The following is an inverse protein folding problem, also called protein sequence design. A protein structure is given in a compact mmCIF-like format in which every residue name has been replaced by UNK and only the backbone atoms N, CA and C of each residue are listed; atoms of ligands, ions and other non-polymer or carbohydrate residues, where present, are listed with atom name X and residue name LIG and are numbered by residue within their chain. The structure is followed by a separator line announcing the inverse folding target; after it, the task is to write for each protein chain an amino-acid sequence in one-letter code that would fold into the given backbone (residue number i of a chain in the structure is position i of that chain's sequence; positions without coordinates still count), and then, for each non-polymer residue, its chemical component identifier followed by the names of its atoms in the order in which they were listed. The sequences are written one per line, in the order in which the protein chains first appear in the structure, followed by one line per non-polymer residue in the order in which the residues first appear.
data_IF_972354774373
#
_entry.id   IF_972354774373
#
_cell.length_a   1.000
_cell.length_b   1.000
_cell.length_c   1.000
_cell.angle_alpha   90.00
_cell.angle_beta   90.00
_cell.angle_gamma   90.00
#
_symmetry.space_group_name_H-M   'P 1'
#
loop_
_entity.id
_entity.type
_entity.pdbx_description
1 polymer ?
#
# COMPACT_ATOMS: atom_id res chain seq x y z
N UNK A 1 -16.75 50.95 -24.82
CA UNK A 1 -16.14 49.98 -25.59
C UNK A 1 -15.33 50.61 -27.21
N UNK A 2 -14.39 50.13 -27.35
CA UNK A 2 -13.85 50.69 -28.59
C UNK A 2 -14.72 50.29 -29.10
N UNK A 3 -15.17 51.46 -30.71
CA UNK A 3 -15.65 51.13 -31.54
C UNK A 3 -15.23 49.92 -32.50
N UNK A 4 -14.16 49.68 -32.98
CA UNK A 4 -13.50 49.00 -33.74
C UNK A 4 -12.34 48.08 -32.37
N UNK A 5 -12.49 46.65 -32.46
CA UNK A 5 -11.99 45.43 -31.73
C UNK A 5 -10.61 45.15 -32.62
N UNK A 6 -9.61 44.79 -31.69
CA UNK A 6 -8.31 44.29 -32.65
C UNK A 6 -7.86 43.42 -33.66
N UNK A 7 -8.69 42.53 -33.66
CA UNK A 7 -9.16 41.62 -34.75
C UNK A 7 -9.60 41.79 -36.12
N UNK A 8 -10.57 42.99 -35.93
CA UNK A 8 -11.00 43.45 -37.20
C UNK A 8 -10.14 44.50 -37.72
N UNK A 9 -9.19 45.62 -37.00
CA UNK A 9 -8.34 46.12 -37.09
C UNK A 9 -7.17 45.53 -38.04
N UNK A 10 -6.63 44.36 -37.26
CA UNK A 10 -5.82 43.38 -37.94
C UNK A 10 -6.26 42.99 -39.50
N UNK A 11 -7.58 42.72 -39.89
CA UNK A 11 -7.52 41.79 -40.96
C UNK A 11 -7.61 43.39 -41.90
N UNK A 12 -8.24 44.39 -41.34
CA UNK A 12 -7.89 45.85 -42.58
C UNK A 12 -6.67 46.46 -42.75
N UNK A 13 -5.69 46.30 -41.44
CA UNK A 13 -4.63 46.85 -41.48
C UNK A 13 -3.61 45.67 -43.03
N UNK A 14 -3.61 44.27 -42.54
CA UNK A 14 -3.33 43.56 -43.54
C UNK A 14 -3.30 43.86 -45.09
N UNK A 15 -4.65 44.18 -45.24
CA UNK A 15 -4.82 44.48 -46.61
C UNK A 15 -4.70 45.59 -46.94
N UNK A 16 -4.41 46.68 -46.88
CA UNK A 16 -4.11 48.38 -46.67
C UNK A 16 -2.64 47.72 -46.96
N UNK A 17 -1.97 46.97 -45.95
CA UNK A 17 -0.28 46.89 -46.51
C UNK A 17 -0.10 46.23 -47.46
N UNK A 18 -0.96 45.77 -47.96
CA UNK A 18 -0.77 45.01 -49.29
C UNK A 18 -0.98 45.31 -50.57
N UNK A 19 -2.05 46.17 -50.34
CA UNK A 19 -2.39 47.81 -51.55
C UNK A 19 -1.55 49.03 -51.77
N UNK A 20 -0.88 49.08 -50.73
CA UNK A 20 -0.08 50.42 -50.28
C UNK A 20 1.46 50.10 -50.74
N UNK A 21 1.88 48.74 -51.33
CA UNK A 21 3.46 48.22 -51.91
C UNK A 21 3.17 48.10 -53.41
N UNK A 22 2.32 48.59 -54.27
CA UNK A 22 2.05 48.31 -55.97
C UNK A 22 2.08 49.90 -56.21
N UNK A 23 2.12 51.01 -55.32
CA UNK A 23 2.49 52.63 -55.95
C UNK A 23 2.85 53.56 -54.80
N UNK A 24 4.02 54.38 -55.11
CA UNK A 24 4.63 55.51 -54.37
C UNK A 24 3.20 56.42 -53.30
N UNK A 25 2.55 56.77 -54.58
CA UNK A 25 1.00 57.23 -53.87
C UNK A 25 0.46 56.97 -52.76
N UNK A 26 0.52 55.23 -52.39
CA UNK A 26 0.03 54.25 -51.85
C UNK A 26 0.44 54.43 -50.74
N UNK A 27 1.69 54.92 -50.22
CA UNK A 27 2.27 54.92 -48.56
C UNK A 27 1.60 56.44 -47.94
N UNK A 28 1.24 57.48 -48.31
CA UNK A 28 0.64 58.29 -47.38
C UNK A 28 -0.68 57.92 -47.41
N UNK A 29 -1.73 57.45 -48.58
CA UNK A 29 -3.25 56.84 -48.54
C UNK A 29 -2.78 56.06 -47.17
N UNK A 30 -1.94 54.94 -46.90
CA UNK A 30 -2.00 54.53 -45.87
C UNK A 30 -1.66 54.87 -44.29
N UNK A 31 -0.97 55.66 -43.87
CA UNK A 31 -1.00 56.16 -42.90
C UNK A 31 -2.20 57.13 -43.15
N UNK A 32 -2.92 57.94 -43.97
CA UNK A 32 -4.06 58.40 -43.47
C UNK A 32 -5.08 57.34 -43.02
N UNK A 33 -5.43 56.31 -44.01
CA UNK A 33 -6.19 55.24 -43.47
C UNK A 33 -6.25 54.57 -42.31
N UNK A 34 -4.54 54.07 -41.47
CA UNK A 34 -4.34 53.67 -40.60
C UNK A 34 -4.48 54.53 -39.32
N UNK A 35 -4.51 55.71 -39.46
CA UNK A 35 -5.04 56.93 -38.52
C UNK A 35 -6.68 56.89 -38.26
N UNK A 36 -6.74 56.97 -39.09
CA UNK A 36 -8.30 56.94 -39.37
C UNK A 36 -9.07 55.56 -38.47
N UNK A 37 -8.63 54.79 -38.70
CA UNK A 37 -8.54 53.56 -37.84
C UNK A 37 -8.27 53.30 -36.78
N UNK A 38 -7.31 53.46 -36.47
CA UNK A 38 -6.91 54.11 -35.07
C UNK A 38 -7.47 55.09 -33.97
N UNK A 39 -8.39 56.19 -34.74
CA UNK A 39 -9.21 56.69 -33.91
C UNK A 39 -10.69 56.29 -34.10
N UNK A 40 -10.85 54.89 -34.51
CA UNK A 40 -12.29 54.46 -34.52
C UNK A 40 -12.04 53.33 -32.92
N UNK A 41 -10.33 52.77 -32.84
CA UNK A 41 -10.34 52.02 -31.68
C UNK A 41 -10.20 52.85 -30.53
N UNK A 42 -9.61 54.75 -30.59
CA UNK A 42 -9.77 55.38 -29.75
C UNK A 42 -11.12 55.66 -29.17
N UNK A 43 -12.02 55.90 -30.25
CA UNK A 43 -13.48 56.15 -30.22
C UNK A 43 -14.34 55.09 -28.93
N UNK A 44 -15.30 55.68 -27.75
CA UNK A 44 -16.28 54.66 -27.52
C UNK A 44 -17.36 55.18 -27.94
N UNK A 45 -18.04 54.24 -28.73
CA UNK A 45 -19.69 54.41 -28.96
C UNK A 45 -19.79 52.70 -29.73
N UNK A 46 -20.81 52.91 -30.49
CA UNK A 46 -21.68 51.91 -31.38
C UNK A 46 -20.28 51.69 -32.11
N UNK A 47 -20.58 49.71 -32.42
CA UNK A 47 -19.38 49.00 -33.23
C UNK A 47 -19.60 49.82 -34.76
N UNK A 48 -18.44 50.02 -35.55
CA UNK A 48 -18.29 50.45 -36.33
C UNK A 48 -19.42 49.94 -37.24
N UNK A 49 -20.09 50.63 -38.38
CA UNK A 49 -20.79 49.83 -39.10
C UNK A 49 -20.07 49.83 -41.02
N UNK A 50 -20.64 48.78 -41.75
CA UNK A 50 -20.18 48.32 -42.64
C UNK A 50 -20.27 49.74 -43.67
N UNK A 51 -20.95 50.67 -43.65
CA UNK A 51 -20.76 51.70 -44.81
C UNK A 51 -19.81 52.56 -43.92
N UNK A 52 -20.00 53.09 -43.23
CA UNK A 52 -19.00 54.10 -42.43
C UNK A 52 -17.15 53.43 -42.65
N UNK A 53 -17.14 52.49 -42.54
CA UNK A 53 -16.22 51.12 -42.76
C UNK A 53 -15.08 51.76 -43.74
N UNK A 54 -16.44 51.36 -45.10
CA UNK A 54 -16.31 51.65 -46.64
C UNK A 54 -16.33 52.97 -46.88
N UNK A 55 -16.36 54.12 -46.25
CA UNK A 55 -16.76 55.27 -46.61
C UNK A 55 -14.95 55.73 -46.20
N UNK A 56 -14.48 55.27 -45.07
CA UNK A 56 -13.44 55.95 -44.44
C UNK A 56 -12.47 55.53 -45.25
N UNK A 57 -12.69 53.74 -45.97
CA UNK A 57 -11.45 53.34 -47.23
C UNK A 57 -11.60 53.42 -48.46
N UNK A 58 -12.66 53.36 -49.28
CA UNK A 58 -12.56 53.78 -50.29
C UNK A 58 -12.20 55.12 -50.99
N UNK A 59 -12.26 56.38 -49.93
CA UNK A 59 -11.84 57.26 -50.61
C UNK A 59 -10.04 57.49 -51.00
N UNK A 60 -9.43 56.62 -50.07
CA UNK A 60 -8.04 56.42 -50.82
C UNK A 60 -7.84 55.06 -51.64
N UNK A 61 -8.54 54.07 -51.10
CA UNK A 61 -8.30 52.71 -52.14
C UNK A 61 -9.69 52.49 -52.56
N UNK A 62 -10.27 52.80 -53.97
CA UNK A 62 -11.30 52.88 -54.49
C UNK A 62 -11.61 51.45 -54.91
N UNK A 63 -10.39 50.41 -55.02
CA UNK A 63 -10.47 49.11 -55.47
C UNK A 63 -10.10 47.62 -53.97
N UNK A 64 -10.79 48.61 -52.77
CA UNK A 64 -10.53 47.74 -51.66
C UNK A 64 -11.91 46.76 -51.66
N UNK A 65 -11.15 45.75 -51.45
CA UNK A 65 -12.17 44.03 -51.18
C UNK A 65 -13.21 44.17 -50.01
N UNK A 66 -14.43 44.45 -50.74
CA UNK A 66 -15.80 44.10 -50.22
C UNK A 66 -15.79 43.32 -49.31
N UNK A 67 -15.02 42.13 -49.35
CA UNK A 67 -15.15 41.16 -48.92
C UNK A 67 -14.44 40.97 -47.67
N UNK A 68 -13.31 41.48 -47.18
CA UNK A 68 -12.58 42.28 -46.09
C UNK A 68 -13.63 42.99 -45.18
N UNK A 69 -14.15 43.78 -45.72
CA UNK A 69 -15.01 45.01 -44.99
C UNK A 69 -16.06 43.87 -44.39
N UNK A 70 -16.63 42.90 -44.74
CA UNK A 70 -17.69 41.95 -44.06
C UNK A 70 -16.89 40.99 -43.43
N UNK A 71 -15.64 40.67 -43.41
CA UNK A 71 -14.74 39.81 -42.77
C UNK A 71 -14.99 40.57 -41.68
N UNK A 72 -13.93 41.89 -41.43
CA UNK A 72 -14.30 42.71 -40.42
C UNK A 72 -14.82 43.21 -39.52
N UNK A 73 -16.13 43.33 -39.99
CA UNK A 73 -17.17 43.58 -39.50
C UNK A 73 -17.92 42.47 -38.30
N UNK A 74 -17.91 41.71 -39.57
CA UNK A 74 -18.33 40.16 -38.92
C UNK A 74 -17.26 39.82 -37.21
N UNK A 75 -16.30 39.82 -37.57
CA UNK A 75 -15.18 39.74 -36.08
C UNK A 75 -15.24 40.80 -35.26
N UNK A 76 -15.83 41.80 -35.86
CA UNK A 76 -15.99 43.33 -34.73
C UNK A 76 -16.95 43.20 -33.69
N UNK A 77 -17.05 42.03 -33.27
CA UNK A 77 -17.91 41.95 -32.08
C UNK A 77 -17.62 41.26 -31.10
N UNK A 78 -18.10 41.65 -29.39
CA UNK A 78 -17.24 41.14 -28.48
C UNK A 78 -17.36 40.15 -27.59
N UNK A 79 -18.35 39.41 -28.24
CA UNK A 79 -19.17 38.10 -27.61
C UNK A 79 -19.51 36.78 -27.86
N UNK A 80 -18.68 36.31 -29.08
CA UNK A 80 -19.05 35.02 -29.92
C UNK A 80 -18.19 33.67 -29.23
N UNK A 81 -16.70 34.02 -28.97
CA UNK A 81 -15.85 32.86 -29.01
C UNK A 81 -15.54 32.23 -27.26
N UNK A 82 -15.20 33.55 -26.65
CA UNK A 82 -14.38 33.70 -25.35
C UNK A 82 -16.10 33.22 -24.42
N UNK A 83 -17.30 33.39 -24.41
CA UNK A 83 -18.29 33.04 -23.96
C UNK A 83 -18.50 31.80 -23.95
N UNK A 84 -18.67 30.79 -24.71
CA UNK A 84 -18.44 29.62 -24.98
C UNK A 84 -17.58 28.88 -24.37
N UNK A 85 -16.04 28.81 -24.28
CA UNK A 85 -14.89 28.15 -23.47
C UNK A 85 -15.23 28.61 -22.26
N UNK A 86 -15.84 29.88 -21.56
CA UNK A 86 -16.03 29.75 -20.15
C UNK A 86 -17.06 29.34 -19.77
N UNK A 87 -18.29 28.82 -20.42
CA UNK A 87 -19.37 28.27 -19.97
C UNK A 87 -18.79 27.16 -20.27
N UNK A 88 -18.40 26.34 -20.98
CA UNK A 88 -17.98 25.11 -21.44
C UNK A 88 -17.13 24.68 -20.46
N UNK A 89 -16.31 25.48 -19.94
CA UNK A 89 -15.17 25.13 -18.72
C UNK A 89 -15.85 24.85 -17.24
N UNK A 90 -16.78 25.82 -16.86
CA UNK A 90 -18.22 25.80 -15.84
C UNK A 90 -18.53 24.81 -16.24
N UNK A 91 -19.61 24.10 -16.89
CA UNK A 91 -20.51 22.91 -16.98
C UNK A 91 -19.45 22.05 -16.98
N UNK A 92 -18.52 21.98 -17.32
CA UNK A 92 -17.60 20.49 -17.02
C UNK A 92 -17.38 20.33 -15.37
N UNK A 93 -17.09 21.68 -14.63
CA UNK A 93 -16.75 21.26 -13.16
C UNK A 93 -18.46 20.90 -12.84
N UNK A 94 -18.93 21.75 -13.29
CA UNK A 94 -20.86 21.70 -12.55
C UNK A 94 -21.04 19.99 -12.84
N UNK A 95 -20.89 19.10 -13.83
CA UNK A 95 -20.91 17.77 -14.16
C UNK A 95 -19.44 17.07 -13.33
N UNK A 96 -18.90 17.44 -13.02
CA UNK A 96 -18.07 16.34 -12.16
C UNK A 96 -18.27 17.01 -10.73
N UNK A 97 -18.40 17.77 -10.65
CA UNK A 97 -19.33 17.92 -9.12
C UNK A 97 -20.18 17.07 -8.63
N UNK A 98 -21.23 16.99 -9.97
CA UNK A 98 -22.61 16.65 -9.63
C UNK A 98 -22.14 14.66 -9.54
N UNK A 99 -21.21 14.72 -10.60
CA UNK A 99 -20.89 13.04 -10.54
C UNK A 99 -20.33 12.60 -9.16
N UNK A 100 -18.92 13.20 -8.56
CA UNK A 100 -18.97 13.24 -7.38
C UNK A 100 -19.30 13.18 -6.09
N UNK A 101 -20.48 13.78 -6.21
CA UNK A 101 -21.65 14.10 -5.22
C UNK A 101 -22.41 12.64 -5.49
N UNK A 102 -23.09 12.07 -6.46
CA UNK A 102 -23.81 10.76 -6.77
C UNK A 102 -23.15 9.44 -6.50
N UNK A 103 -21.50 10.09 -6.78
CA UNK A 103 -20.88 8.39 -6.35
C UNK A 103 -20.31 8.26 -4.58
N UNK A 104 -21.07 9.45 -3.81
CA UNK A 104 -20.22 9.35 -2.48
C UNK A 104 -21.62 8.10 -2.29
N UNK A 105 -20.62 7.61 -1.05
CA UNK A 105 -21.07 6.29 -0.44
C UNK A 105 -22.32 6.57 1.13
N UNK A 106 -23.19 7.36 0.35
CA UNK A 106 -24.37 7.72 1.46
C UNK A 106 -25.32 6.76 0.81
N UNK A 107 -26.89 6.20 1.76
CA UNK A 107 -27.53 5.04 1.08
C UNK A 107 -28.73 6.21 0.16
N UNK A 108 -29.06 6.96 1.01
CA UNK A 108 -30.49 7.97 0.88
C UNK A 108 -30.02 8.72 -0.77
N UNK A 109 -28.41 8.97 -1.03
CA UNK A 109 -28.35 9.69 -2.62
C UNK A 109 -27.98 8.39 -3.56
N UNK A 110 -27.66 7.43 -3.08
CA UNK A 110 -27.47 6.38 -3.88
C UNK A 110 -28.40 5.57 -4.55
N UNK A 111 -29.49 5.74 -3.98
CA UNK A 111 -30.35 4.76 -4.20
C UNK A 111 -31.20 5.17 -5.17
N UNK A 112 -31.66 6.65 -5.42
CA UNK A 112 -32.27 6.98 -6.21
C UNK A 112 -31.30 6.89 -8.04
N UNK A 113 -30.24 7.32 -7.39
CA UNK A 113 -29.03 7.26 -8.48
C UNK A 113 -28.85 5.29 -9.43
N UNK A 114 -29.28 5.08 -8.40
CA UNK A 114 -29.59 3.71 -9.05
C UNK A 114 -30.66 3.50 -10.16
N UNK A 115 -31.67 3.69 -9.71
CA UNK A 115 -33.11 3.73 -10.23
C UNK A 115 -33.18 4.32 -11.54
N UNK A 116 -32.34 5.75 -11.72
CA UNK A 116 -32.54 6.72 -12.84
C UNK A 116 -31.53 6.28 -13.49
N UNK A 117 -30.00 6.55 -13.16
CA UNK A 117 -29.09 6.71 -14.10
C UNK A 117 -28.00 5.24 -13.29
N UNK A 118 -27.80 4.20 -13.53
CA UNK A 118 -27.74 3.32 -13.36
C UNK A 118 -25.63 2.84 -14.24
N UNK A 119 -26.05 3.73 -14.97
CA UNK A 119 -24.42 3.65 -15.56
C UNK A 119 -22.83 4.58 -14.90
N UNK A 120 -23.69 5.66 -14.04
CA UNK A 120 -22.67 6.50 -13.06
C UNK A 120 -22.08 5.56 -11.89
N UNK A 121 -22.97 4.40 -11.44
CA UNK A 121 -22.36 3.82 -10.56
C UNK A 121 -21.75 2.29 -10.90
N UNK A 122 -21.45 2.11 -12.40
CA UNK A 122 -21.25 1.31 -12.64
C UNK A 122 -19.45 0.76 -12.50
N UNK A 123 -18.93 2.07 -12.19
CA UNK A 123 -17.33 1.88 -11.90
C UNK A 123 -17.14 1.07 -10.10
N UNK A 124 -18.19 1.91 -9.78
CA UNK A 124 -18.15 1.48 -8.24
C UNK A 124 -18.55 -0.30 -7.86
N UNK A 125 -19.60 -0.20 -9.01
CA UNK A 125 -20.12 -1.97 -8.77
C UNK A 125 -18.26 -2.86 -9.32
N UNK A 126 -18.37 -2.20 -10.36
CA UNK A 126 -16.87 -3.15 -11.31
C UNK A 126 -15.95 -3.28 -9.96
N UNK A 127 -15.72 -2.28 -9.07
CA UNK A 127 -14.78 -2.20 -8.32
C UNK A 127 -15.21 -3.18 -6.89
N UNK A 128 -16.41 -3.44 -6.59
CA UNK A 128 -16.74 -4.02 -5.56
C UNK A 128 -16.39 -5.60 -6.07
N UNK A 129 -16.95 -5.94 -7.48
CA UNK A 129 -16.79 -7.63 -7.99
C UNK A 129 -15.55 -7.88 -8.01
N UNK A 130 -14.28 -6.79 -8.08
CA UNK A 130 -13.33 -7.57 -8.27
C UNK A 130 -12.17 -7.70 -6.69
N UNK A 131 -12.81 -6.44 -5.65
CA UNK A 131 -12.21 -6.66 -4.58
C UNK A 131 -13.41 -7.56 -3.90
N UNK A 132 -14.34 -8.32 -3.91
CA UNK A 132 -15.17 -9.50 -3.67
C UNK A 132 -14.42 -10.87 -3.95
N UNK A 133 -14.15 -10.62 -5.46
CA UNK A 133 -13.11 -11.98 -5.81
C UNK A 133 -12.03 -12.49 -5.83
N UNK A 134 -11.00 -10.88 -5.37
CA UNK A 134 -10.19 -11.29 -5.05
C UNK A 134 -9.49 -11.54 -3.22
N UNK A 135 -10.51 -10.89 -2.50
CA UNK A 135 -10.94 -11.07 -1.15
C UNK A 135 -11.17 -13.17 -0.99
N UNK A 136 -11.84 -13.49 -1.97
CA UNK A 136 -12.53 -14.87 -1.90
C UNK A 136 -11.24 -15.98 -2.22
N UNK A 137 -10.69 -15.63 -3.56
CA UNK A 137 -9.73 -16.33 -4.13
C UNK A 137 -8.29 -16.42 -3.16
N UNK A 138 -8.24 -14.92 -2.75
CA UNK A 138 -6.92 -15.02 -1.36
C UNK A 138 -7.38 -15.43 -0.18
N UNK A 139 -8.36 -15.37 0.53
CA UNK A 139 -9.01 -16.18 1.60
C UNK A 139 -8.91 -17.81 1.16
N UNK A 140 -8.89 -18.26 0.12
CA UNK A 140 -8.91 -19.59 -0.50
C UNK A 140 -7.44 -19.97 -0.44
N UNK A 141 -6.30 -19.66 -0.91
CA UNK A 141 -5.04 -19.39 -1.35
C UNK A 141 -4.27 -19.35 -0.01
N UNK A 142 -5.11 -18.56 1.33
CA UNK A 142 -4.68 -18.42 2.36
C UNK A 142 -4.73 -19.67 3.49
N UNK A 143 -6.13 -20.15 3.19
CA UNK A 143 -6.75 -21.21 3.85
C UNK A 143 -5.31 -22.63 3.43
N UNK A 144 -5.53 -22.78 1.98
CA UNK A 144 -4.51 -23.83 1.81
C UNK A 144 -2.94 -23.65 2.19
N UNK A 145 -2.34 -22.65 2.07
CA UNK A 145 -0.85 -22.34 2.23
C UNK A 145 -1.13 -22.54 4.00
N UNK A 146 -1.76 -22.38 4.71
CA UNK A 146 -2.23 -22.22 6.18
C UNK A 146 -2.49 -23.62 7.13
N UNK A 147 -3.06 -24.12 6.70
CA UNK A 147 -4.23 -25.56 6.83
C UNK A 147 -3.35 -26.84 6.42
N UNK A 148 -2.62 -26.70 4.84
CA UNK A 148 -1.92 -27.51 4.54
C UNK A 148 -0.39 -27.61 4.37
N UNK A 149 -0.26 -26.51 5.54
CA UNK A 149 1.32 -26.30 5.47
C UNK A 149 2.59 -27.26 5.61
N UNK A 150 3.45 -26.79 5.08
CA UNK A 150 4.10 -28.30 5.22
C UNK A 150 6.07 -27.65 5.34
N UNK A 151 6.23 -26.10 5.09
CA UNK A 151 7.40 -25.51 5.16
C UNK A 151 6.68 -24.01 6.13
N UNK A 152 7.82 -23.23 6.82
CA UNK A 152 7.24 -22.17 7.65
C UNK A 152 7.53 -20.98 6.09
N UNK A 153 8.08 -21.19 5.17
CA UNK A 153 7.56 -20.70 4.19
C UNK A 153 6.12 -20.51 3.17
N UNK A 154 5.35 -21.51 3.42
CA UNK A 154 3.90 -21.48 3.65
C UNK A 154 2.93 -21.00 4.24
N UNK A 155 3.27 -20.98 5.80
CA UNK A 155 2.56 -19.91 6.77
C UNK A 155 2.96 -18.68 6.26
N UNK A 156 4.05 -18.39 6.14
CA UNK A 156 4.33 -16.84 5.70
C UNK A 156 3.58 -16.06 4.28
N UNK A 157 4.06 -16.73 3.18
CA UNK A 157 3.08 -16.57 2.29
C UNK A 157 1.82 -16.88 2.30
N UNK A 158 0.94 -17.81 2.84
CA UNK A 158 0.23 -18.01 3.60
C UNK A 158 -0.98 -16.74 4.05
N UNK A 159 0.16 -16.31 5.51
CA UNK A 159 -0.09 -14.95 6.25
C UNK A 159 -0.18 -13.57 5.22
N UNK A 160 0.61 -13.57 4.39
CA UNK A 160 0.12 -12.08 3.19
C UNK A 160 -0.60 -12.41 2.46
N UNK A 161 -0.87 -13.80 2.10
CA UNK A 161 -2.61 -14.05 1.42
C UNK A 161 -3.88 -13.05 2.21
N UNK A 162 -3.99 -13.85 3.70
CA UNK A 162 -5.04 -13.39 4.65
C UNK A 162 -4.51 -12.25 4.78
N UNK A 163 -4.00 -10.79 4.69
CA UNK A 163 -3.60 -10.02 4.84
C UNK A 163 -4.61 -9.22 3.62
N UNK A 164 -3.85 -9.56 2.58
CA UNK A 164 -3.99 -9.03 1.10
C UNK A 164 -5.83 -8.81 0.91
N UNK A 165 -6.69 -10.40 1.73
CA UNK A 165 -7.59 -10.78 1.38
C UNK A 165 -8.70 -9.71 2.37
N UNK A 166 -8.22 -9.70 3.50
CA UNK A 166 -8.29 -8.22 4.75
C UNK A 166 -8.74 -7.10 3.99
N UNK A 167 -7.09 -6.59 3.07
CA UNK A 167 -7.75 -5.44 2.30
C UNK A 167 -8.86 -4.94 1.44
N UNK A 168 -8.94 -6.58 0.59
CA UNK A 168 -9.87 -6.70 -0.14
C UNK A 168 -11.48 -6.26 0.50
N UNK A 169 -11.51 -7.15 1.71
CA UNK A 169 -12.84 -7.42 2.16
C UNK A 169 -13.30 -5.73 2.88
N UNK A 170 -12.08 -4.91 3.34
CA UNK A 170 -12.33 -3.56 4.09
C UNK A 170 -12.77 -2.68 3.11
N UNK A 171 -12.10 -2.92 1.46
CA UNK A 171 -12.46 -1.99 0.40
C UNK A 171 -14.12 -2.44 0.17
N UNK A 172 -14.42 -3.05 1.10
CA UNK A 172 -16.15 -3.58 0.67
C UNK A 172 -17.17 -2.29 1.08
N UNK A 173 -17.75 -1.56 0.57
CA UNK A 173 -18.56 -0.78 1.35
C UNK A 173 -19.65 -0.91 2.74
N UNK A 174 -19.55 -0.34 3.38
CA UNK A 174 -20.48 -0.93 4.73
C UNK A 174 -22.01 -1.03 4.58
N UNK A 175 -22.28 0.24 3.95
CA UNK A 175 -23.43 0.71 3.35
C UNK A 175 -24.37 0.06 2.50
N UNK A 176 -23.63 -1.49 1.68
CA UNK A 176 -24.10 -2.38 0.96
C UNK A 176 -24.99 -3.61 1.97
N UNK A 177 -24.23 -3.29 2.87
CA UNK A 177 -25.20 -4.57 3.85
C UNK A 177 -26.16 -4.40 4.58
N UNK A 178 -27.19 -3.74 3.89
CA UNK A 178 -28.78 -3.51 4.82
C UNK A 178 -29.27 -3.19 3.55
N UNK A 179 -29.38 -3.03 2.43
CA UNK A 179 -30.50 -2.57 1.52
C UNK A 179 -30.34 -2.84 -0.19
N UNK A 180 -29.65 -3.76 -0.46
CA UNK A 180 -29.68 -4.14 -1.88
C UNK A 180 -28.73 -5.65 -2.23
N UNK A 181 -29.42 -6.42 -2.09
CA UNK A 181 -28.84 -7.32 -3.59
C UNK A 181 -29.50 -7.93 -4.30
N UNK A 182 -30.00 -7.14 -5.42
CA UNK A 182 -31.18 -7.58 -6.54
C UNK A 182 -30.11 -7.55 -7.77
N UNK A 183 -30.22 -8.68 -9.15
CA UNK A 183 -29.29 -8.95 -9.62
C UNK A 183 -29.34 -7.61 -10.90
N UNK A 184 -27.82 -6.97 -11.02
CA UNK A 184 -27.65 -5.92 -12.15
C UNK A 184 -27.27 -6.56 -13.46
N UNK A 185 -28.20 -6.32 -14.44
CA UNK A 185 -27.98 -6.98 -15.57
C UNK A 185 -27.48 -5.89 -16.36
N UNK A 186 -26.89 -6.02 -17.41
CA UNK A 186 -26.48 -5.48 -18.80
C UNK A 186 -26.43 -6.53 -19.94
N UNK A 187 -26.72 -5.66 -21.35
CA UNK A 187 -27.25 -6.42 -22.35
C UNK A 187 -26.35 -7.49 -22.64
N UNK A 188 -25.21 -7.63 -22.11
CA UNK A 188 -24.70 -9.59 -22.35
C UNK A 188 -23.60 -9.97 -20.86
N UNK A 189 -24.30 -9.77 -20.10
CA UNK A 189 -23.95 -10.14 -18.78
C UNK A 189 -24.31 -9.99 -17.49
N UNK A 190 -25.30 -10.73 -16.59
CA UNK A 190 -25.54 -10.56 -14.82
C UNK A 190 -24.11 -11.77 -13.90
N UNK A 191 -23.90 -10.54 -12.79
CA UNK A 191 -23.69 -11.81 -12.14
C UNK A 191 -23.74 -10.23 -10.57
N UNK A 192 -24.50 -10.41 -9.90
CA UNK A 192 -24.29 -10.40 -8.14
C UNK A 192 -25.24 -11.00 -7.35
N UNK A 193 -24.61 -11.96 -6.51
CA UNK A 193 -25.05 -12.48 -4.85
C UNK A 193 -23.85 -12.15 -4.52
N UNK A 194 -24.31 -11.07 -3.51
CA UNK A 194 -23.02 -11.10 -2.03
C UNK A 194 -24.22 -10.48 -1.70
N UNK A 195 -24.30 -11.58 -0.40
CA UNK A 195 -25.33 -11.53 0.81
C UNK A 195 -24.67 -10.78 2.23
N UNK A 196 -25.37 -10.09 3.00
CA UNK A 196 -24.50 -9.66 4.51
C UNK A 196 -24.13 -11.12 5.48
N UNK A 197 -24.85 -12.08 5.11
CA UNK A 197 -24.45 -13.16 5.65
C UNK A 197 -23.18 -14.03 4.83
N UNK A 198 -22.94 -13.22 3.47
CA UNK A 198 -21.89 -14.00 2.82
C UNK A 198 -20.85 -13.16 3.51
N UNK A 199 -20.62 -11.79 3.66
CA UNK A 199 -19.96 -11.14 4.02
C UNK A 199 -19.29 -11.28 5.36
N UNK A 200 -20.53 -11.02 5.96
CA UNK A 200 -19.83 -11.92 7.80
C UNK A 200 -19.19 -13.15 7.64
N UNK A 201 -19.64 -14.62 6.93
CA UNK A 201 -19.29 -15.30 6.49
C UNK A 201 -17.57 -15.44 6.07
N UNK A 202 -17.43 -14.43 5.38
CA UNK A 202 -16.12 -14.66 4.98
C UNK A 202 -15.06 -13.96 5.94
N UNK A 203 -15.64 -12.77 5.90
CA UNK A 203 -14.75 -11.66 7.47
C UNK A 203 -14.29 -12.80 8.02
N UNK A 204 -15.65 -13.91 8.79
CA UNK A 204 -15.25 -14.49 9.94
C UNK A 204 -13.95 -15.59 9.58
N UNK A 205 -14.27 -16.12 8.13
CA UNK A 205 -13.58 -17.28 7.77
C UNK A 205 -12.07 -16.41 7.44
N UNK A 206 -11.72 -15.38 7.06
CA UNK A 206 -10.33 -14.83 7.38
C UNK A 206 -10.05 -14.40 8.53
N UNK A 207 -10.53 -14.10 9.73
CA UNK A 207 -10.42 -13.82 10.79
C UNK A 207 -9.81 -15.08 11.85
N UNK A 208 -10.19 -16.34 11.68
CA UNK A 208 -9.70 -17.77 11.88
C UNK A 208 -8.93 -17.90 11.01
N UNK A 209 -8.44 -17.54 10.31
CA UNK A 209 -7.35 -18.37 9.50
C UNK A 209 -5.86 -17.44 9.55
N UNK A 210 -6.28 -16.00 10.45
CA UNK A 210 -5.37 -15.12 10.65
C UNK A 210 -5.28 -15.52 11.78
N UNK A 211 -6.31 -15.74 13.13
CA UNK A 211 -5.55 -16.30 14.56
C UNK A 211 -4.91 -17.53 13.94
N UNK A 212 -5.16 -18.49 13.10
CA UNK A 212 -4.10 -19.79 13.04
C UNK A 212 -3.19 -19.75 12.34
N UNK A 213 -2.47 -18.56 11.35
CA UNK A 213 -1.54 -17.92 11.38
C UNK A 213 -0.39 -17.38 12.36
N UNK A 214 -1.34 -16.59 13.12
CA UNK A 214 -0.83 -15.96 14.89
C UNK A 214 -0.44 -17.37 15.54
N UNK A 215 -1.21 -18.19 15.54
CA UNK A 215 -0.81 -19.57 16.41
C UNK A 215 0.81 -20.34 15.47
N UNK A 216 0.30 -20.51 14.31
CA UNK A 216 1.62 -21.20 13.41
C UNK A 216 3.35 -20.37 13.68
N UNK A 217 3.14 -19.06 13.69
CA UNK A 217 3.90 -17.83 13.85
C UNK A 217 4.41 -18.15 15.24
N UNK A 218 3.68 -17.92 16.72
CA UNK A 218 4.12 -17.85 17.27
C UNK A 218 4.88 -19.52 18.13
N UNK A 219 4.31 -20.21 17.42
CA UNK A 219 4.82 -21.98 17.29
C UNK A 219 6.06 -22.07 17.06
N UNK A 220 6.05 -21.51 15.47
CA UNK A 220 7.40 -21.36 14.87
C UNK A 220 8.60 -20.86 15.80
N UNK A 221 8.39 -19.80 16.18
CA UNK A 221 9.56 -18.99 16.76
C UNK A 221 9.74 -19.30 18.15
N UNK A 222 8.78 -20.13 19.09
CA UNK A 222 9.16 -21.14 20.00
C UNK A 222 10.09 -22.17 19.85
N UNK A 223 9.89 -22.71 18.73
CA UNK A 223 10.36 -23.67 17.76
C UNK A 223 12.08 -23.36 17.88
N UNK A 224 12.03 -22.56 16.90
CA UNK A 224 13.65 -22.01 16.73
C UNK A 224 13.93 -21.36 17.89
N UNK A 225 13.64 -20.46 19.01
CA UNK A 225 14.06 -19.87 20.02
C UNK A 225 14.85 -21.51 20.74
N UNK A 226 14.27 -22.31 21.01
CA UNK A 226 14.64 -23.35 21.90
C UNK A 226 15.63 -24.38 21.20
N UNK A 227 15.49 -24.32 19.58
CA UNK A 227 16.54 -25.10 19.10
C UNK A 227 17.98 -24.33 18.99
N UNK A 228 17.90 -23.15 19.09
CA UNK A 228 19.02 -22.16 19.14
C UNK A 228 19.61 -22.23 20.44
N UNK A 229 18.77 -22.28 21.83
CA UNK A 229 19.36 -22.43 22.82
C UNK A 229 19.51 -23.75 23.57
N UNK A 230 19.24 -24.98 22.81
CA UNK A 230 19.72 -26.28 22.77
C UNK A 230 21.21 -26.46 22.18
N UNK A 231 21.09 -25.62 21.22
CA UNK A 231 22.39 -25.78 20.39
C UNK A 231 23.52 -25.16 21.07
N UNK A 232 23.46 -23.05 21.44
CA UNK A 232 24.08 -22.36 22.02
C UNK A 232 24.04 -23.30 23.70
N UNK A 233 23.67 -24.35 24.49
CA UNK A 233 23.43 -24.79 25.82
C UNK A 233 24.62 -26.01 25.83
N UNK A 234 24.69 -26.92 24.66
CA UNK A 234 25.65 -27.83 24.50
C UNK A 234 26.87 -27.03 23.81
N UNK A 235 27.01 -25.96 23.27
CA UNK A 235 28.49 -25.64 22.70
C UNK A 235 29.02 -24.86 24.61
N UNK A 236 27.98 -24.39 24.87
CA UNK A 236 28.45 -23.93 26.44
C UNK A 236 29.22 -25.48 27.43
N UNK A 237 27.96 -26.30 26.98
CA UNK A 237 28.14 -27.36 27.93
C UNK A 237 29.97 -28.26 27.80
N UNK A 238 30.18 -28.19 26.27
CA UNK A 238 31.86 -28.56 25.80
C UNK A 238 32.80 -27.90 26.03
N UNK A 239 32.31 -26.31 25.66
CA UNK A 239 33.63 -25.51 26.19
C UNK A 239 34.06 -25.07 27.39
N UNK A 240 32.69 -25.63 28.24
CA UNK A 240 33.18 -25.00 29.87
C UNK A 240 34.23 -25.62 30.45
N UNK A 241 35.17 -25.18 31.24
CA UNK A 241 35.92 -25.78 32.14
C UNK A 241 35.59 -25.67 33.79
N UNK A 242 34.82 -25.28 34.10
CA UNK A 242 34.39 -25.33 35.58
C UNK A 242 32.84 -26.10 35.63
N UNK A 243 32.80 -27.21 36.82
CA UNK A 243 31.92 -27.91 37.07
C UNK A 243 30.20 -26.95 37.35
N UNK A 244 30.76 -25.71 37.28
CA UNK A 244 29.59 -24.69 37.15
C UNK A 244 29.19 -24.52 36.59
N UNK A 245 29.63 -24.03 35.73
CA UNK A 245 29.54 -23.64 33.99
C UNK A 245 28.69 -24.66 33.59
N UNK A 246 29.44 -25.87 33.37
CA UNK A 246 28.69 -27.17 33.08
C UNK A 246 27.38 -27.20 33.57
N UNK A 247 27.08 -26.89 34.85
CA UNK A 247 25.51 -27.25 35.83
C UNK A 247 24.86 -26.02 34.92
N UNK A 248 25.03 -24.86 34.94
CA UNK A 248 24.62 -23.69 34.07
C UNK A 248 24.03 -24.20 32.83
N UNK A 249 24.95 -24.30 31.90
CA UNK A 249 24.55 -25.28 30.67
C UNK A 249 23.67 -26.29 30.53
N UNK A 250 23.63 -27.07 31.26
CA UNK A 250 22.86 -28.21 31.61
C UNK A 250 21.24 -27.63 31.74
N UNK A 251 21.16 -26.85 32.91
CA UNK A 251 20.01 -25.99 33.38
C UNK A 251 19.53 -25.62 32.03
N UNK A 252 20.07 -24.60 31.04
CA UNK A 252 19.94 -24.20 29.91
C UNK A 252 19.05 -24.90 29.01
N UNK A 253 19.83 -26.29 28.96
CA UNK A 253 19.68 -27.33 27.92
C UNK A 253 18.25 -27.49 28.34
N UNK A 254 17.79 -28.30 29.99
CA UNK A 254 16.69 -28.86 30.31
C UNK A 254 15.75 -27.75 29.86
N UNK A 255 15.85 -26.27 30.20
CA UNK A 255 14.89 -24.98 29.62
C UNK A 255 14.05 -25.07 28.15
N UNK A 256 15.67 -25.23 27.74
CA UNK A 256 14.83 -25.53 26.30
C UNK A 256 14.35 -26.64 25.63
N UNK A 257 14.74 -27.73 26.11
CA UNK A 257 13.35 -29.29 26.01
C UNK A 257 12.28 -28.94 26.75
N UNK A 258 11.91 -28.19 27.69
CA UNK A 258 10.89 -27.68 28.68
C UNK A 258 9.96 -26.93 27.29
N UNK A 259 10.59 -25.90 27.09
CA UNK A 259 10.15 -24.98 26.19
C UNK A 259 9.15 -25.40 24.47
N UNK A 260 10.39 -26.66 23.96
CA UNK A 260 9.75 -27.30 22.94
C UNK A 260 8.90 -28.08 23.62
N UNK A 261 8.28 -28.59 24.47
CA UNK A 261 6.88 -29.22 24.95
C UNK A 261 6.18 -28.54 25.35
N UNK A 262 6.49 -27.52 25.20
CA UNK A 262 5.15 -26.06 25.57
C UNK A 262 4.55 -25.45 24.08
N UNK A 263 4.84 -26.13 22.79
CA UNK A 263 5.05 -26.25 21.54
C UNK A 263 3.28 -26.86 21.18
N UNK A 264 2.36 -26.11 20.80
CA UNK A 264 1.12 -26.58 20.62
C UNK A 264 1.01 -27.49 19.61
N UNK A 265 0.73 -28.93 19.60
CA UNK A 265 1.18 -29.99 18.98
C UNK A 265 0.10 -30.08 17.76
N UNK A 266 -0.69 -29.31 17.01
CA UNK A 266 -1.70 -28.92 16.54
C UNK A 266 -1.48 -28.38 15.04
N UNK A 267 0.30 -27.83 15.67
CA UNK A 267 0.74 -26.62 14.84
C UNK A 267 1.81 -27.61 13.79
N UNK A 268 2.21 -26.69 13.00
CA UNK A 268 3.17 -27.40 11.81
C UNK A 268 4.05 -27.02 12.83
N UNK A 269 4.70 -26.43 13.65
CA UNK A 269 5.85 -26.76 14.54
C UNK A 269 6.06 -27.81 15.47
N UNK A 270 4.72 -28.14 16.40
CA UNK A 270 4.48 -29.23 17.15
C UNK A 270 5.04 -30.64 16.44
N UNK A 271 4.23 -30.46 14.84
CA UNK A 271 4.83 -31.48 14.59
C UNK A 271 5.92 -32.19 13.85
N UNK A 272 6.69 -30.96 13.40
CA UNK A 272 8.60 -30.88 13.54
C UNK A 272 9.03 -31.24 15.10
N UNK A 273 8.57 -30.83 16.27
CA UNK A 273 9.31 -30.91 17.16
C UNK A 273 9.27 -32.47 18.05
N UNK A 274 8.44 -33.07 17.56
CA UNK A 274 8.09 -34.35 18.25
C UNK A 274 9.09 -35.41 17.82
N UNK A 275 10.04 -35.66 16.69
CA UNK A 275 10.71 -36.09 16.21
C UNK A 275 12.11 -35.56 17.07
N UNK A 276 12.06 -34.28 17.04
CA UNK A 276 13.28 -33.79 17.66
C UNK A 276 13.27 -33.63 19.23
N UNK A 277 12.59 -33.56 19.69
CA UNK A 277 12.44 -33.32 21.20
C UNK A 277 12.80 -35.34 21.69
N UNK A 278 12.09 -36.16 20.93
CA UNK A 278 12.69 -37.25 21.36
C UNK A 278 14.29 -37.64 21.31
N UNK A 279 14.97 -37.00 20.26
CA UNK A 279 16.64 -37.24 20.26
C UNK A 279 17.32 -35.92 20.94
N UNK A 280 16.57 -34.94 21.88
CA UNK A 280 16.98 -34.01 22.59
C UNK A 280 17.19 -34.61 23.66
N UNK A 281 15.91 -35.04 23.99
CA UNK A 281 15.93 -35.51 25.51
C UNK A 281 16.98 -36.78 25.30
N UNK A 282 17.01 -37.67 24.80
CA UNK A 282 18.18 -38.74 24.71
C UNK A 282 19.54 -38.33 24.97
N UNK A 283 20.48 -37.18 24.09
CA UNK A 283 21.23 -36.76 23.94
C UNK A 283 21.34 -36.08 25.02
N UNK A 284 20.43 -35.14 25.80
CA UNK A 284 20.46 -35.02 27.40
C UNK A 284 20.35 -35.77 28.35
N UNK A 285 20.16 -37.19 28.25
CA UNK A 285 20.39 -37.92 29.16
C UNK A 285 21.68 -38.38 29.07
N UNK A 286 21.98 -38.30 28.13
CA UNK A 286 23.56 -39.13 27.67
C UNK A 286 24.74 -38.34 28.24
N UNK A 287 24.77 -37.44 28.06
CA UNK A 287 25.62 -35.89 28.40
C UNK A 287 25.35 -35.43 29.73
N UNK A 288 24.24 -35.31 29.73
CA UNK A 288 23.99 -34.50 31.67
C UNK A 288 23.92 -35.80 32.56
N UNK A 289 23.52 -37.07 32.07
CA UNK A 289 23.89 -38.13 33.14
C UNK A 289 25.25 -38.39 33.31
N UNK A 290 26.01 -38.53 32.54
CA UNK A 290 27.72 -38.35 32.63
C UNK A 290 27.78 -37.48 33.39
N UNK A 291 27.52 -36.11 33.58
CA UNK A 291 27.46 -35.14 34.56
C UNK A 291 27.65 -35.51 35.78
N UNK A 292 26.09 -35.85 36.21
CA UNK A 292 25.61 -36.35 37.40
C UNK A 292 26.71 -37.70 37.75
N UNK A 293 26.97 -38.26 37.47
CA UNK A 293 27.72 -39.28 37.96
C UNK A 293 28.96 -39.05 38.22
N UNK A 294 29.66 -37.88 37.60
CA UNK A 294 30.94 -37.23 37.31
C UNK A 294 30.70 -36.15 38.82
N UNK A 295 29.65 -35.31 38.89
CA UNK A 295 29.30 -34.71 40.29
C UNK A 295 29.70 -35.49 41.32
N UNK A 296 29.26 -36.98 41.51
CA UNK A 296 29.59 -38.01 42.77
C UNK A 296 31.20 -38.15 42.27
N UNK A 297 31.59 -38.57 41.18
CA UNK A 297 33.14 -38.81 41.10
C UNK A 297 34.01 -37.49 41.60
N UNK A 298 33.86 -36.14 41.22
CA UNK A 298 34.26 -34.77 41.76
C UNK A 298 34.08 -35.12 43.30
N UNK A 299 33.21 -35.12 44.09
CA UNK A 299 32.76 -35.20 45.22
C UNK A 299 33.81 -36.01 45.93
N UNK A 300 33.81 -37.20 45.68
CA UNK A 300 34.51 -38.22 46.27
C UNK A 300 36.26 -37.88 46.11
N UNK A 301 36.48 -36.98 44.47
CA UNK A 301 38.12 -36.97 44.40
C UNK A 301 38.57 -35.53 45.12
N UNK A 302 37.32 -34.67 45.38
CA UNK A 302 37.95 -33.72 46.36
C UNK A 302 38.22 -33.96 47.71
N UNK A 303 37.12 -34.98 48.20
CA UNK A 303 37.28 -35.92 50.01
C UNK A 303 37.91 -36.49 49.84
N UNK A 304 38.97 -37.36 48.99
CA UNK A 304 40.16 -37.92 48.81
C UNK A 304 41.37 -36.96 48.67
N UNK A 305 41.34 -36.14 48.29
CA UNK A 305 42.10 -35.13 48.60
C UNK A 305 42.83 -34.48 49.77
N UNK A 306 41.72 -34.00 50.35
CA UNK A 306 41.31 -33.76 51.51
C UNK A 306 41.83 -34.68 52.72
N UNK A 307 41.48 -35.89 52.56
CA UNK A 307 42.20 -37.15 53.00
C UNK A 307 43.64 -37.40 53.04
N UNK A 308 43.76 -37.21 51.96
CA UNK A 308 45.21 -37.38 51.26
C UNK A 308 46.23 -36.32 52.15
N UNK A 309 45.64 -35.21 52.09
CA UNK A 309 46.45 -33.74 52.68
C UNK A 309 46.22 -33.78 54.76
N UNK A 310 45.28 -34.55 55.07
CA UNK A 310 45.03 -34.97 56.63
C UNK A 310 45.98 -36.13 56.89
N UNK A 311 46.19 -37.12 55.91
CA UNK A 311 47.22 -38.01 56.48
C UNK A 311 48.64 -37.80 56.17
N UNK A 312 48.68 -36.90 55.27
CA UNK A 312 50.64 -36.34 54.95
C UNK A 312 50.24 -35.12 56.41
N UNK A 313 49.97 -34.55 56.75
CA UNK A 313 49.65 -34.07 57.94
C UNK A 313 49.92 -34.92 59.09
N UNK A 314 49.37 -36.00 59.52
CA UNK A 314 49.18 -36.86 60.66
C UNK A 314 51.05 -37.46 60.61
N UNK A 315 51.10 -37.61 59.42
CA UNK A 315 52.18 -38.49 59.14
C UNK A 315 53.54 -37.49 59.25
N UNK A 316 53.73 -36.51 58.59
CA UNK A 316 54.74 -35.11 59.08
C UNK A 316 54.51 -35.06 60.56
N UNK A 317 53.37 -34.78 61.80
CA UNK A 317 53.31 -34.76 62.83
C UNK A 317 53.76 -35.71 63.63
N UNK A 318 53.78 -37.16 63.50
CA UNK A 318 54.47 -38.45 63.94
C UNK A 318 55.96 -38.28 63.71
N UNK A 319 56.38 -37.90 62.69
CA UNK A 319 57.48 -37.67 62.44
C UNK A 319 58.54 -36.97 63.44
N UNK A 320 57.73 -35.74 63.39
CA UNK A 320 58.80 -34.86 64.23
C UNK A 320 58.68 -35.16 65.83
N UNK A 321 57.08 -35.85 66.08
CA UNK A 321 57.26 -36.46 67.44
C UNK A 321 57.88 -37.42 67.51
N UNK A 322 58.40 -38.37 66.77
CA UNK A 322 59.10 -39.47 66.88
C UNK A 322 60.78 -38.28 67.11
N UNK A 323 61.31 -37.62 66.35
CA UNK A 323 62.37 -36.89 66.36
C UNK A 323 62.90 -36.58 67.68
N UNK A 324 61.85 -35.87 68.65
CA UNK A 324 61.61 -34.64 69.37
C UNK A 324 61.78 -35.70 70.90
N UNK A 325 61.54 -37.22 70.80
CA UNK A 325 61.39 -37.92 71.61
C UNK A 325 62.78 -39.24 71.66
N UNK A 326 63.90 -38.25 70.79
CA UNK A 326 64.84 -39.16 70.40
C UNK A 326 66.42 -37.92 70.78
N UNK A 327 65.73 -36.90 70.89
CA UNK A 327 67.15 -35.83 71.58
C UNK A 327 67.12 -35.61 73.08
#
# INVERSE_FOLDING_TARGET
MPRLYNYAYEILSAEIKKLSKEDLTGEIGQKIVMKRLEKLRMQSGEPVKLEELRELIVDQYPTFSEKVLKEAIRENNPAGKTILLQLGGLAALGIAGLVWVANLPYPMIRKPVASVAPMVLLPSYISMDRNYREAIAKTEQADQLINKATSSADINLGTQRVAEAQRHLDGLPVWFLGYYPQRYCTFFSCSWKFTVDEFERARKRVGQIEAKAFQEKNAQKLLTEAENTITTAKQQYEQATTPTDKQQAIADWQAAIDKLEQIPPATLAGKMVKPKLAATKRDFQKEAGLAEGSKRSFTFMEVAKQFGNLALKSSATRLIALITAFC
#
